data_IF_338498568693
#
_entry.id   IF_338498568693
#
_cell.length_a   1.000
_cell.length_b   1.000
_cell.length_c   1.000
_cell.angle_alpha   90.00
_cell.angle_beta   90.00
_cell.angle_gamma   90.00
#
_symmetry.space_group_name_H-M   'P 1'
#
loop_
_entity.id
_entity.type
_entity.pdbx_description
1 polymer ?
#
# COMPACT_ATOMS: atom_id res chain seq x y z
N UNK A 1 -14.38 -31.69 26.35
CA UNK A 1 -13.58 -32.37 25.58
C UNK A 1 -12.69 -31.42 25.31
N UNK A 2 -13.29 -30.89 24.04
CA UNK A 2 -11.80 -29.45 23.69
C UNK A 2 -11.58 -28.61 24.56
N UNK A 3 -11.73 -28.44 26.31
CA UNK A 3 -11.36 -27.49 27.03
C UNK A 3 -10.25 -27.69 27.81
N UNK A 4 -10.06 -29.35 28.01
CA UNK A 4 -8.67 -30.03 28.44
C UNK A 4 -7.39 -29.73 27.51
N UNK A 5 -7.63 -29.90 25.88
CA UNK A 5 -6.59 -29.55 24.81
C UNK A 5 -5.69 -28.44 24.80
N UNK A 6 -6.70 -27.83 25.02
CA UNK A 6 -6.65 -26.02 25.14
C UNK A 6 -5.55 -25.77 26.24
N UNK A 7 -5.95 -26.50 27.57
CA UNK A 7 -5.46 -26.08 28.55
C UNK A 7 -4.09 -26.57 28.87
N UNK A 8 -3.73 -27.29 27.91
CA UNK A 8 -2.52 -27.91 27.66
C UNK A 8 -1.10 -27.43 26.78
N UNK A 9 -1.80 -26.35 26.38
CA UNK A 9 -0.94 -26.15 25.22
C UNK A 9 -1.05 -26.32 24.17
N UNK A 10 -1.70 -27.50 23.71
CA UNK A 10 -2.33 -27.88 22.06
C UNK A 10 -2.84 -26.84 21.24
N UNK A 11 -2.11 -26.42 20.48
CA UNK A 11 -2.81 -25.81 19.40
C UNK A 11 -2.95 -26.84 17.88
N UNK A 12 -4.59 -26.75 17.78
CA UNK A 12 -5.26 -27.73 16.82
C UNK A 12 -4.28 -27.08 15.31
N UNK A 13 -4.22 -28.35 14.27
CA UNK A 13 -3.41 -28.32 13.32
C UNK A 13 -4.53 -27.45 12.07
N UNK A 14 -5.68 -27.13 12.29
CA UNK A 14 -6.19 -25.99 11.53
C UNK A 14 -5.84 -24.71 11.90
N UNK A 15 -5.61 -24.16 13.13
CA UNK A 15 -5.44 -23.12 13.68
C UNK A 15 -3.42 -22.36 12.83
N UNK A 16 -2.83 -23.80 12.22
CA UNK A 16 -1.61 -23.67 12.33
C UNK A 16 -1.61 -23.44 10.53
N UNK A 17 -2.30 -24.44 9.80
CA UNK A 17 -3.31 -24.06 8.62
C UNK A 17 -3.62 -23.04 8.00
N UNK A 18 -4.48 -22.26 8.83
CA UNK A 18 -5.23 -21.18 8.96
C UNK A 18 -4.22 -20.03 8.71
N UNK A 19 -3.21 -19.65 9.61
CA UNK A 19 -2.16 -18.71 9.47
C UNK A 19 -1.31 -19.19 8.25
N UNK A 20 -0.80 -19.82 7.89
CA UNK A 20 -0.02 -20.66 6.66
C UNK A 20 -0.85 -19.87 5.76
N UNK A 21 -1.99 -20.34 5.17
CA UNK A 21 -2.98 -19.79 4.45
C UNK A 21 -2.74 -18.30 3.66
N UNK A 22 -2.98 -17.56 5.51
CA UNK A 22 -3.20 -16.17 5.55
C UNK A 22 -1.60 -15.69 5.00
N UNK A 23 -0.49 -15.70 5.25
CA UNK A 23 0.73 -15.66 4.97
C UNK A 23 1.01 -15.66 3.80
N UNK A 24 0.62 -17.19 3.32
CA UNK A 24 0.57 -17.90 1.35
C UNK A 24 -0.25 -16.58 0.45
N UNK A 25 -1.46 -15.78 1.18
CA UNK A 25 -1.83 -14.99 0.22
C UNK A 25 -1.24 -14.25 0.34
N UNK A 26 -0.97 -13.47 1.34
CA UNK A 26 -0.12 -11.91 1.42
C UNK A 26 0.88 -12.26 1.03
N UNK A 27 1.98 -12.94 0.59
CA UNK A 27 2.87 -13.19 -0.10
C UNK A 27 2.71 -13.28 -1.45
N UNK A 28 1.86 -14.04 -2.39
CA UNK A 28 1.56 -13.94 -3.02
C UNK A 28 0.69 -12.42 -3.64
N UNK A 29 0.31 -11.75 -3.26
CA UNK A 29 -0.48 -10.45 -3.50
C UNK A 29 0.14 -9.07 -3.06
N UNK A 30 1.23 -9.43 -1.96
CA UNK A 30 2.36 -8.07 -2.02
C UNK A 30 3.05 -8.72 -3.48
N UNK A 31 3.88 -9.91 -3.80
CA UNK A 31 4.40 -9.76 -4.91
C UNK A 31 3.52 -9.04 -6.56
N UNK A 32 2.42 -9.65 -6.55
CA UNK A 32 1.50 -9.25 -7.54
C UNK A 32 1.40 -7.72 -7.85
N UNK A 33 1.47 -7.47 -6.65
CA UNK A 33 0.88 -5.93 -6.33
C UNK A 33 2.41 -4.83 -6.33
N UNK A 34 3.58 -5.70 -6.22
CA UNK A 34 4.99 -4.79 -6.24
C UNK A 34 5.48 -5.26 -7.46
N UNK A 35 5.01 -6.26 -8.55
CA UNK A 35 5.38 -6.68 -9.87
C UNK A 35 4.49 -5.58 -10.73
N UNK A 36 3.15 -5.46 -10.34
CA UNK A 36 2.69 -4.40 -11.15
C UNK A 36 2.87 -2.78 -11.08
N UNK A 37 2.96 -2.80 -9.53
CA UNK A 37 3.41 -1.53 -9.62
C UNK A 37 4.80 -0.92 -9.95
N UNK A 38 5.75 -2.00 -10.50
CA UNK A 38 7.52 -1.69 -10.99
C UNK A 38 7.26 -1.14 -12.55
N UNK A 39 6.03 -1.93 -13.26
CA UNK A 39 5.82 -1.86 -14.61
C UNK A 39 4.75 -0.49 -14.94
N UNK A 40 5.54 -0.17 -15.78
CA UNK A 40 5.21 1.44 -17.15
C UNK A 40 3.35 1.35 -17.21
N UNK A 41 3.01 2.29 -17.30
CA UNK A 41 1.61 2.22 -17.69
C UNK A 41 1.39 2.98 -19.21
N UNK A 42 0.72 2.76 -20.22
CA UNK A 42 1.15 1.43 -20.34
C UNK A 42 2.24 0.73 -20.39
N UNK A 43 2.13 -0.25 -20.54
CA UNK A 43 3.50 -1.39 -20.72
C UNK A 43 4.22 -1.42 -21.82
N UNK A 44 5.27 -1.72 -22.05
CA UNK A 44 6.10 -1.98 -22.82
C UNK A 44 6.37 -3.46 -22.97
N UNK A 45 6.46 -3.99 -24.55
CA UNK A 45 6.38 -5.26 -24.75
C UNK A 45 7.08 -5.90 -23.97
N UNK A 46 8.48 -5.59 -23.53
CA UNK A 46 9.29 -6.62 -22.47
C UNK A 46 8.73 -6.56 -21.18
N UNK A 47 7.91 -5.60 -20.80
CA UNK A 47 7.28 -5.55 -19.58
C UNK A 47 6.20 -6.25 -19.45
N UNK A 48 5.52 -6.25 -21.01
CA UNK A 48 4.31 -7.22 -20.31
C UNK A 48 4.58 -8.96 -20.31
N UNK A 49 5.55 -9.08 -21.09
CA UNK A 49 6.32 -10.20 -21.13
C UNK A 49 6.85 -10.99 -19.57
N UNK A 50 7.55 -9.75 -18.72
CA UNK A 50 7.59 -10.12 -17.79
C UNK A 50 6.03 -10.41 -16.55
N UNK A 51 5.37 -9.44 -16.94
CA UNK A 51 4.18 -9.64 -16.27
C UNK A 51 3.35 -10.77 -16.65
N UNK A 52 3.32 -11.32 -17.79
CA UNK A 52 3.14 -12.93 -17.71
C UNK A 52 3.76 -14.27 -17.50
N UNK A 53 4.83 -13.88 -17.32
CA UNK A 53 5.80 -14.52 -16.63
C UNK A 53 5.28 -14.71 -15.08
N UNK A 54 5.81 -13.52 -14.63
CA UNK A 54 4.76 -13.64 -12.72
C UNK A 54 3.48 -14.27 -12.70
N UNK A 55 2.59 -13.79 -13.78
CA UNK A 55 1.51 -14.15 -13.63
C UNK A 55 1.31 -15.94 -13.85
N UNK A 56 2.00 -16.52 -14.72
CA UNK A 56 2.04 -17.71 -14.55
C UNK A 56 3.05 -18.33 -13.25
N UNK A 57 3.94 -17.85 -12.45
CA UNK A 57 4.35 -18.11 -11.09
C UNK A 57 3.45 -18.20 -10.41
N UNK A 58 2.82 -17.26 -10.27
CA UNK A 58 1.47 -17.06 -9.49
C UNK A 58 0.61 -17.93 -9.29
N UNK A 59 0.07 -18.15 -10.26
CA UNK A 59 -0.93 -19.00 -10.26
C UNK A 59 -0.55 -20.50 -10.08
N UNK A 60 0.84 -20.78 -10.25
CA UNK A 60 1.04 -22.16 -9.92
C UNK A 60 1.11 -21.63 -8.18
N UNK A 61 1.65 -20.82 -7.91
CA UNK A 61 1.40 -21.09 -6.42
C UNK A 61 0.06 -20.55 -5.93
N UNK A 62 -0.73 -20.11 -6.77
CA UNK A 62 -2.13 -20.39 -6.12
C UNK A 62 -2.91 -21.83 -6.24
N UNK A 63 -2.36 -22.57 -6.82
CA UNK A 63 -2.89 -23.66 -7.04
C UNK A 63 -2.18 -24.59 -6.08
N UNK A 64 -1.16 -24.53 -5.47
CA UNK A 64 -0.93 -24.76 -4.38
C UNK A 64 -1.84 -24.23 -2.89
N UNK A 65 -1.70 -22.83 -2.83
CA UNK A 65 -2.50 -22.24 -1.75
C UNK A 65 -4.21 -23.23 -1.75
N UNK A 66 -4.21 -23.11 -2.71
CA UNK A 66 -5.93 -23.68 -2.81
C UNK A 66 -5.93 -25.03 -2.57
N UNK A 67 -4.76 -26.11 -3.00
CA UNK A 67 -4.43 -27.17 -2.16
C UNK A 67 -4.74 -27.60 -0.59
N UNK A 68 -3.85 -26.63 0.01
CA UNK A 68 -3.91 -25.92 1.39
C UNK A 68 -5.08 -25.56 1.96
N UNK A 69 -6.35 -25.13 1.12
CA UNK A 69 -7.58 -24.44 1.56
C UNK A 69 -8.19 -25.49 1.72
N UNK A 70 -7.83 -26.61 0.50
CA UNK A 70 -9.18 -27.84 0.61
C UNK A 70 -8.61 -28.30 1.67
N UNK A 71 -7.28 -28.73 2.21
CA UNK A 71 -6.73 -30.00 3.36
C UNK A 71 -7.04 -28.77 4.61
N UNK A 72 -7.53 -27.57 5.02
CA UNK A 72 -8.13 -27.07 5.94
C UNK A 72 -9.54 -26.94 5.94
N UNK A 73 -9.95 -27.20 4.58
CA UNK A 73 -11.38 -27.62 5.14
C UNK A 73 -12.38 -28.05 5.10
N UNK A 74 -11.11 -29.71 5.23
CA UNK A 74 -11.79 -30.56 5.72
C UNK A 74 -11.02 -30.96 6.85
N UNK A 75 -10.61 -30.20 7.95
CA UNK A 75 -9.86 -30.73 9.14
C UNK A 75 -10.79 -29.19 9.95
N UNK A 76 -11.61 -28.30 9.46
CA UNK A 76 -11.89 -27.30 10.30
C UNK A 76 -12.91 -27.96 11.25
N UNK A 77 -13.24 -27.46 12.43
CA UNK A 77 -14.58 -28.05 13.02
C UNK A 77 -16.25 -27.96 12.96
N UNK A 78 -15.93 -26.07 12.19
CA UNK A 78 -17.13 -25.18 11.67
C UNK A 78 -17.41 -25.01 10.19
N UNK A 79 -18.35 -25.55 9.51
CA UNK A 79 -18.37 -24.78 8.65
C UNK A 79 -18.51 -23.65 7.93
N UNK A 80 -18.65 -22.64 8.86
CA UNK A 80 -18.63 -21.48 8.37
C UNK A 80 -16.71 -20.71 8.85
N UNK A 81 -16.07 -21.69 8.76
CA UNK A 81 -14.71 -20.99 9.00
C UNK A 81 -14.14 -21.73 7.72
N UNK A 82 -15.06 -22.53 7.04
CA UNK A 82 -14.07 -23.11 5.63
C UNK A 82 -13.95 -21.70 4.63
N UNK A 83 -12.77 -21.85 3.78
CA UNK A 83 -12.55 -20.77 3.17
C UNK A 83 -12.61 -20.88 1.84
N UNK A 84 -13.11 -20.30 0.98
CA UNK A 84 -13.31 -20.41 -0.50
C UNK A 84 -11.40 -20.56 -1.25
N UNK A 85 -11.70 -20.70 -2.46
CA UNK A 85 -10.28 -20.58 -3.41
C UNK A 85 -10.06 -19.49 -3.80
N UNK A 86 -8.78 -19.24 -3.97
CA UNK A 86 -8.56 -18.12 -4.52
C UNK A 86 -8.16 -18.17 -6.33
N UNK A 87 -8.73 -16.98 -7.10
CA UNK A 87 -8.86 -17.15 -8.46
C UNK A 87 -8.01 -15.99 -9.00
N UNK A 88 -6.87 -16.75 -10.01
CA UNK A 88 -6.02 -15.36 -10.07
C UNK A 88 -6.86 -14.31 -10.82
N UNK A 89 -7.75 -14.60 -11.69
CA UNK A 89 -8.39 -12.99 -11.77
C UNK A 89 -8.50 -11.97 -10.72
N UNK A 90 -8.97 -12.88 -10.17
CA UNK A 90 -9.35 -11.44 -9.00
C UNK A 90 -8.25 -10.86 -7.99
N UNK A 91 -6.98 -11.82 -7.80
CA UNK A 91 -5.77 -11.20 -7.31
C UNK A 91 -5.02 -10.45 -8.43
N UNK A 92 -5.53 -10.79 -9.69
CA UNK A 92 -4.56 -9.85 -10.82
C UNK A 92 -5.52 -8.51 -10.60
N UNK A 93 -6.65 -8.65 -10.75
CA UNK A 93 -7.39 -7.76 -10.90
C UNK A 93 -7.24 -6.65 -9.92
N UNK A 94 -7.21 -7.20 -8.72
CA UNK A 94 -6.72 -6.52 -7.01
C UNK A 94 -5.55 -5.55 -6.97
N UNK A 95 -4.10 -6.35 -8.12
CA UNK A 95 -3.13 -5.89 -8.20
C UNK A 95 -2.99 -4.67 -9.06
N UNK A 96 -3.73 -4.50 -10.26
CA UNK A 96 -3.85 -3.37 -11.14
C UNK A 96 -4.44 -2.23 -10.60
N UNK A 97 -5.29 -2.61 -9.71
CA UNK A 97 -6.34 -1.71 -9.07
C UNK A 97 -5.04 -0.77 -7.95
N UNK A 98 -5.34 -1.74 -7.09
CA UNK A 98 -3.47 -1.37 -6.09
C UNK A 98 -2.93 -0.72 -7.14
N UNK A 99 -2.14 -0.98 -7.32
CA UNK A 99 -1.02 -0.42 -8.54
C UNK A 99 -1.25 1.19 -8.78
N UNK A 100 -2.60 1.11 -9.76
CA UNK A 100 -3.20 2.55 -10.08
C UNK A 100 -3.09 3.49 -9.07
N UNK A 101 -4.10 2.84 -7.87
CA UNK A 101 -4.13 3.48 -6.09
C UNK A 101 -3.06 4.01 -5.80
N UNK A 102 -1.90 3.42 -6.01
CA UNK A 102 -0.52 3.81 -5.42
C UNK A 102 0.06 5.00 -6.26
N UNK A 103 -0.17 4.65 -7.76
CA UNK A 103 0.31 6.26 -8.64
C UNK A 103 -0.48 7.46 -8.20
N UNK A 104 -1.69 7.08 -8.08
CA UNK A 104 -2.45 7.97 -7.87
C UNK A 104 -2.02 8.91 -6.65
N UNK A 105 -1.88 8.22 -5.19
CA UNK A 105 -1.79 8.94 -3.98
C UNK A 105 -0.72 9.20 -3.98
N UNK A 106 0.60 8.99 -4.75
CA UNK A 106 1.96 9.19 -4.89
C UNK A 106 2.01 10.91 -5.74
N UNK A 107 1.07 10.82 -6.47
CA UNK A 107 0.52 12.06 -7.36
C UNK A 107 0.31 13.56 -6.56
N UNK A 108 -1.18 12.84 -6.03
CA UNK A 108 -1.86 13.79 -4.84
C UNK A 108 -0.71 13.93 -3.56
N UNK A 109 0.15 13.26 -2.91
CA UNK A 109 1.06 13.60 -2.13
C UNK A 109 2.27 14.79 -2.50
N UNK A 110 2.54 14.51 -3.99
CA UNK A 110 3.82 15.02 -4.75
C UNK A 110 2.40 16.57 -4.71
N UNK A 111 2.01 17.21 -5.06
CA UNK A 111 0.84 17.91 -5.68
C UNK A 111 0.48 18.91 -3.54
N UNK A 112 0.27 17.76 -2.59
CA UNK A 112 -0.17 18.92 -1.74
C UNK A 112 1.50 19.20 -1.13
N UNK A 113 2.51 18.62 -1.06
CA UNK A 113 3.65 19.12 -0.80
C UNK A 113 4.33 20.41 -1.55
N UNK A 114 3.70 20.57 -3.27
CA UNK A 114 4.04 21.97 -4.10
C UNK A 114 3.12 22.68 -3.23
N UNK A 115 2.04 22.44 -3.08
CA UNK A 115 0.64 23.10 -2.33
C UNK A 115 1.66 23.92 -0.82
N UNK A 116 2.69 23.03 -0.31
CA UNK A 116 2.54 23.45 0.66
C UNK A 116 3.93 24.61 0.97
N UNK A 117 4.71 23.88 -0.11
CA UNK A 117 6.18 25.12 0.13
C UNK A 117 5.65 26.19 -1.08
N UNK A 118 4.99 25.68 -1.70
CA UNK A 118 4.50 28.09 -2.44
C UNK A 118 3.58 28.23 -1.53
N UNK A 119 3.19 27.88 -0.36
CA UNK A 119 2.18 28.69 0.99
C UNK A 119 3.39 28.99 2.02
N UNK A 120 4.36 28.24 2.03
CA UNK A 120 5.50 28.20 3.26
C UNK A 120 6.16 29.86 2.55
N UNK A 121 6.87 29.81 1.02
CA UNK A 121 7.22 30.74 -0.26
C UNK A 121 6.21 32.47 0.43
N UNK A 122 5.06 32.17 0.08
CA UNK A 122 4.03 33.53 0.30
C UNK A 122 4.05 33.85 1.40
N UNK A 123 3.99 32.86 2.66
CA UNK A 123 4.63 33.60 3.89
C UNK A 123 5.43 34.46 4.40
N UNK A 124 7.15 33.80 4.21
CA UNK A 124 8.26 34.28 3.87
C UNK A 124 8.24 35.31 3.44
N UNK A 125 7.69 35.44 1.95
CA UNK A 125 7.49 37.03 1.01
C UNK A 125 6.37 38.06 1.90
N UNK A 126 5.51 37.58 2.47
CA UNK A 126 4.24 38.36 3.29
C UNK A 126 5.18 39.14 4.29
N UNK A 127 6.27 38.15 5.22
CA UNK A 127 6.50 38.64 6.00
C UNK A 127 8.34 39.02 6.00
N UNK A 128 8.65 39.16 4.82
CA UNK A 128 10.11 40.12 4.47
C UNK A 128 9.73 41.60 3.99
N UNK A 129 8.14 41.35 3.04
CA UNK A 129 7.54 42.76 2.56
C UNK A 129 7.13 43.66 4.23
N UNK A 130 6.18 42.82 4.96
CA UNK A 130 6.27 43.90 6.49
C UNK A 130 7.48 44.42 7.42
N UNK A 131 8.53 43.26 7.19
CA UNK A 131 9.75 43.70 7.63
C UNK A 131 10.57 44.78 6.87
N UNK A 132 10.28 45.07 5.56
CA UNK A 132 11.02 45.99 4.88
C UNK A 132 10.22 47.51 4.95
N UNK A 133 8.46 47.19 4.86
CA UNK A 133 7.78 48.30 5.19
C UNK A 133 8.22 49.22 6.44
N UNK A 134 8.14 48.37 7.74
CA UNK A 134 8.74 49.12 8.97
C UNK A 134 9.62 49.74 8.92
N UNK A 135 11.17 49.19 8.37
CA UNK A 135 12.28 49.26 8.25
C UNK A 135 11.90 50.54 7.42
N UNK A 136 11.40 50.99 6.45
CA UNK A 136 11.26 52.27 5.71
C UNK A 136 10.72 53.37 6.29
N UNK A 137 9.33 53.07 7.02
CA UNK A 137 8.84 54.27 8.12
C UNK A 137 10.01 54.60 9.24
N UNK A 138 10.40 53.57 9.77
CA UNK A 138 11.86 54.16 11.30
C UNK A 138 12.71 54.78 10.74
N UNK A 139 13.58 54.61 9.18
CA UNK A 139 14.20 55.46 8.63
C UNK A 139 13.79 56.84 8.23
N UNK A 140 12.33 57.29 7.45
CA UNK A 140 11.75 58.45 7.24
C UNK A 140 11.60 59.21 8.68
N UNK A 141 10.96 58.16 9.71
CA UNK A 141 11.09 58.94 11.10
C UNK A 141 12.65 59.84 11.80
N UNK A 142 13.84 59.01 11.38
CA UNK A 142 14.87 59.40 11.91
C UNK A 142 15.49 60.55 10.68
N UNK A 143 14.84 60.57 9.46
CA UNK A 143 15.39 61.93 8.32
C UNK A 143 14.34 63.37 9.10
N UNK A 144 13.10 62.81 9.81
CA UNK A 144 12.06 63.86 10.04
C UNK A 144 12.59 64.45 11.26
N UNK A 145 13.09 63.81 12.07
CA UNK A 145 13.59 64.28 13.40
C UNK A 145 15.43 64.68 13.43
N UNK A 146 15.83 64.99 12.49
CA UNK A 146 17.11 65.31 12.34
C UNK A 146 17.23 66.76 11.73
N UNK A 147 15.78 67.41 11.38
CA UNK A 147 16.38 68.85 10.80
C UNK A 147 15.79 69.95 12.35
#
# INVERSE_FOLDING_TARGET
LNRILIDNGYQPSWVVTQRDIRESVDRIRNRLLEGRARLSDPMTPTEQNQWEQLCASVEEDLMKLNKMVDNYNLIVPMLSMQMVHFSLVRELDRAVRGAEQRRMDQLRDKEKERQRRKEEKKRENASSKTRAKSRGLVSWMQRFLRC
#
